data_IF_167333860614
#
_entry.id   IF_167333860614
#
_cell.length_a   1.000
_cell.length_b   1.000
_cell.length_c   1.000
_cell.angle_alpha   90.00
_cell.angle_beta   90.00
_cell.angle_gamma   90.00
#
_symmetry.space_group_name_H-M   'P 1'
#
loop_
_entity.id
_entity.type
_entity.pdbx_description
1 polymer ?
#
# COMPACT_ATOMS: atom_id res chain seq x y z
N UNK A 1 -18.99 21.91 -2.70
CA UNK A 1 -17.91 22.15 -3.80
C UNK A 1 -17.78 21.56 -4.84
N UNK A 2 -17.79 20.86 -6.37
CA UNK A 2 -17.31 20.27 -7.18
C UNK A 2 -16.36 19.62 -7.10
N UNK A 3 -15.82 18.17 -7.51
CA UNK A 3 -14.55 17.80 -7.28
C UNK A 3 -13.85 18.68 -8.62
N UNK A 4 -14.25 18.85 -9.96
CA UNK A 4 -13.05 19.91 -10.89
C UNK A 4 -13.10 21.02 -10.48
N UNK A 5 -13.31 21.71 -9.40
CA UNK A 5 -12.80 23.02 -8.60
C UNK A 5 -11.52 22.63 -7.77
N UNK A 6 -11.75 21.07 -7.36
CA UNK A 6 -10.22 20.89 -6.65
C UNK A 6 -8.77 21.89 -7.37
N UNK A 7 -8.38 22.34 -6.51
CA UNK A 7 -6.55 22.73 -6.60
C UNK A 7 -5.82 21.21 -5.50
N UNK A 8 -5.29 20.54 -5.72
CA UNK A 8 -4.33 19.74 -5.06
C UNK A 8 -3.20 19.75 -5.46
N UNK A 9 -2.42 20.55 -3.91
CA UNK A 9 -0.66 20.26 -4.15
C UNK A 9 -0.59 18.59 -2.87
N UNK A 10 -0.21 18.13 -4.26
CA UNK A 10 0.40 16.11 -3.95
C UNK A 10 1.88 16.88 -3.18
N UNK A 11 2.08 16.83 -2.07
CA UNK A 11 3.56 16.31 -1.82
C UNK A 11 3.60 15.13 -0.78
N UNK A 12 5.16 14.09 -1.72
CA UNK A 12 5.10 13.06 -1.63
C UNK A 12 6.62 12.83 -2.01
N UNK A 13 7.43 11.95 -0.86
CA UNK A 13 9.06 11.85 -0.95
C UNK A 13 9.50 10.65 -1.92
N UNK A 14 8.07 10.07 -2.58
CA UNK A 14 8.33 9.06 -3.75
C UNK A 14 6.94 9.03 -4.23
N UNK A 15 7.15 9.54 -5.78
CA UNK A 15 5.97 9.47 -6.76
C UNK A 15 5.78 8.42 -7.99
N UNK A 16 7.30 8.52 -8.28
CA UNK A 16 7.52 7.98 -9.67
C UNK A 16 8.47 7.33 -9.74
N UNK A 17 9.77 7.17 -8.62
CA UNK A 17 11.15 6.95 -8.80
C UNK A 17 11.20 5.14 -8.38
N UNK A 18 10.14 4.46 -7.39
CA UNK A 18 10.52 3.27 -6.83
C UNK A 18 8.81 2.93 -7.25
N UNK A 19 8.54 1.25 -8.17
CA UNK A 19 7.22 1.09 -7.98
C UNK A 19 6.95 0.24 -6.74
N UNK A 20 6.21 0.73 -5.94
CA UNK A 20 5.40 0.42 -5.12
C UNK A 20 3.95 0.62 -4.91
N UNK A 21 3.26 -0.06 -4.05
CA UNK A 21 2.06 0.22 -3.95
C UNK A 21 1.02 1.57 -3.60
N UNK A 22 1.75 2.21 -2.88
CA UNK A 22 1.58 3.33 -2.60
C UNK A 22 1.92 4.53 -3.82
N UNK A 23 2.96 4.50 -4.11
CA UNK A 23 3.30 5.12 -5.88
C UNK A 23 1.90 5.07 -6.76
N UNK A 24 1.71 3.53 -7.34
CA UNK A 24 0.44 3.41 -7.75
C UNK A 24 -0.71 4.03 -6.85
N UNK A 25 -0.99 3.61 -5.77
CA UNK A 25 -2.82 4.83 -5.63
C UNK A 25 -2.14 6.21 -5.84
N UNK A 26 -1.56 6.84 -5.06
CA UNK A 26 -1.09 8.17 -5.62
C UNK A 26 -1.14 8.75 -6.97
N UNK A 27 -0.31 7.77 -7.97
CA UNK A 27 -0.94 7.85 -9.68
C UNK A 27 -2.06 7.73 -10.05
N UNK A 28 -2.66 6.80 -9.38
CA UNK A 28 -4.38 6.68 -9.68
C UNK A 28 -4.77 7.68 -9.14
N UNK A 29 -5.04 8.03 -7.91
CA UNK A 29 -5.57 9.47 -7.59
C UNK A 29 -5.11 10.40 -8.77
N UNK A 30 -4.52 10.91 -8.75
CA UNK A 30 -3.48 11.74 -9.49
C UNK A 30 -4.41 11.58 -10.79
N UNK A 31 -4.45 10.58 -11.75
CA UNK A 31 -5.20 10.17 -13.21
C UNK A 31 -6.82 10.76 -12.86
N UNK A 32 -7.48 9.66 -12.18
CA UNK A 32 -8.48 9.93 -11.58
C UNK A 32 -9.10 11.46 -11.46
N UNK A 33 -8.49 12.17 -10.84
CA UNK A 33 -8.40 13.93 -9.70
C UNK A 33 -8.42 14.61 -11.77
N UNK A 34 -7.51 14.53 -12.28
CA UNK A 34 -7.22 15.03 -13.73
C UNK A 34 -8.40 14.67 -14.42
N UNK A 35 -9.52 13.77 -14.70
CA UNK A 35 -10.19 13.42 -15.38
C UNK A 35 -11.44 13.45 -15.20
N UNK A 36 -11.55 13.78 -13.51
CA UNK A 36 -12.46 14.70 -13.16
C UNK A 36 -12.66 16.36 -13.36
N UNK A 37 -11.25 16.79 -13.86
CA UNK A 37 -11.23 18.46 -14.14
C UNK A 37 -10.58 18.76 -13.15
N UNK A 38 -10.13 18.39 -11.64
CA UNK A 38 -9.02 19.32 -10.57
C UNK A 38 -7.86 19.19 -11.60
N UNK A 39 -7.42 20.49 -10.86
CA UNK A 39 -5.74 20.71 -11.29
C UNK A 39 -4.89 19.79 -10.03
N UNK A 40 -4.21 19.07 -10.76
CA UNK A 40 -2.99 18.89 -9.42
C UNK A 40 -1.88 19.16 -9.73
N UNK A 41 -0.86 19.80 -8.94
CA UNK A 41 0.65 19.74 -9.23
C UNK A 41 1.14 18.51 -8.17
N UNK A 42 1.74 18.25 -8.55
CA UNK A 42 3.00 17.30 -7.58
C UNK A 42 4.16 17.38 -7.13
N UNK A 43 4.79 17.42 -5.85
CA UNK A 43 6.17 17.99 -5.50
C UNK A 43 6.52 16.73 -4.92
N UNK A 44 7.76 16.42 -5.42
CA UNK A 44 8.82 15.10 -5.27
C UNK A 44 9.53 15.47 -5.61
N UNK A 45 11.03 14.65 -4.86
CA UNK A 45 12.18 14.26 -5.96
C UNK A 45 12.30 13.25 -6.68
N UNK A 46 13.37 13.48 -7.70
CA UNK A 46 13.21 13.45 -9.22
C UNK A 46 14.18 12.79 -8.98
N UNK A 47 14.53 11.79 -10.33
CA UNK A 47 15.66 10.82 -10.49
C UNK A 47 15.73 10.78 -12.33
N UNK A 48 17.07 10.81 -12.68
CA UNK A 48 17.12 10.94 -13.84
C UNK A 48 16.72 9.50 -14.99
N UNK A 49 15.85 8.62 -14.08
CA UNK A 49 15.59 6.95 -14.47
C UNK A 49 14.41 6.72 -13.71
N UNK A 50 13.14 7.11 -13.27
CA UNK A 50 12.11 6.48 -13.19
C UNK A 50 11.59 5.45 -13.01
N UNK A 51 10.88 4.72 -12.06
CA UNK A 51 10.47 3.32 -12.48
C UNK A 51 9.34 3.03 -13.05
N UNK A 52 8.45 4.76 -13.57
CA UNK A 52 7.64 4.76 -14.23
C UNK A 52 7.38 6.07 -14.69
N UNK A 53 6.57 6.63 -16.05
CA UNK A 53 6.45 7.49 -16.13
C UNK A 53 5.12 8.39 -14.82
N UNK A 54 5.74 9.72 -14.61
CA UNK A 54 4.48 10.46 -13.87
C UNK A 54 3.40 10.64 -14.73
N UNK A 55 2.34 10.43 -13.45
CA UNK A 55 1.18 10.77 -14.03
C UNK A 55 0.79 12.38 -13.48
N UNK A 56 0.32 13.22 -14.61
CA UNK A 56 0.40 14.62 -14.13
C UNK A 56 1.70 15.34 -13.73
N UNK A 57 1.31 16.96 -13.72
CA UNK A 57 2.26 18.03 -13.22
C UNK A 57 3.46 17.74 -12.31
N UNK A 58 4.64 17.33 -12.15
CA UNK A 58 5.57 16.89 -11.23
C UNK A 58 6.83 17.68 -11.19
N UNK A 59 6.44 18.52 -10.38
CA UNK A 59 7.59 19.27 -9.69
C UNK A 59 8.68 19.26 -8.88
N UNK A 60 9.97 18.79 -9.25
CA UNK A 60 11.46 18.42 -8.67
C UNK A 60 11.01 19.07 -7.49
N UNK A 61 11.80 18.43 -6.31
CA UNK A 61 12.06 18.78 -5.55
C UNK A 61 13.88 18.31 -5.02
N UNK A 62 14.50 19.45 -4.63
CA UNK A 62 15.71 19.04 -4.15
C UNK A 62 16.00 18.28 -3.35
N UNK A 63 15.80 17.10 -3.45
CA UNK A 63 16.74 15.68 -2.42
C UNK A 63 18.57 15.04 -2.77
N UNK A 64 18.81 14.57 -1.47
CA UNK A 64 19.81 13.67 -1.57
C UNK A 64 19.41 11.80 -1.47
N UNK A 65 20.26 11.08 -1.89
CA UNK A 65 20.26 9.79 -1.43
C UNK A 65 20.09 9.55 -0.26
N UNK A 66 19.37 8.70 0.51
CA UNK A 66 19.84 7.84 2.16
C UNK A 66 21.09 6.96 1.68
N UNK A 67 21.98 7.43 2.63
CA UNK A 67 22.84 6.67 3.14
C UNK A 67 22.32 5.13 3.69
N UNK A 68 22.68 3.86 2.84
CA UNK A 68 22.63 2.97 2.76
C UNK A 68 21.05 2.13 2.46
N UNK A 69 20.82 3.47 1.53
CA UNK A 69 19.12 3.19 1.06
C UNK A 69 19.05 3.67 -0.25
N UNK A 70 20.49 4.27 -1.19
CA UNK A 70 20.29 4.87 -2.53
C UNK A 70 18.96 5.35 -3.05
N UNK A 71 18.17 3.95 -3.51
CA UNK A 71 16.86 3.99 -4.18
C UNK A 71 15.54 4.79 -3.31
N UNK A 72 16.17 5.45 -2.10
CA UNK A 72 15.28 6.26 -1.38
C UNK A 72 15.97 7.62 -1.37
N UNK A 73 15.29 8.24 -1.50
CA UNK A 73 16.02 9.75 -1.24
C UNK A 73 14.96 11.37 -0.18
N UNK A 74 16.01 12.16 0.67
CA UNK A 74 15.95 12.42 1.29
C UNK A 74 15.25 14.04 1.26
N UNK A 75 14.04 14.93 0.85
CA UNK A 75 14.26 15.88 0.16
C UNK A 75 14.60 16.92 1.20
N UNK A 76 15.28 18.20 0.79
CA UNK A 76 15.70 19.22 2.08
C UNK A 76 15.49 20.53 1.74
N UNK A 77 14.43 20.70 1.90
CA UNK A 77 13.57 22.02 2.03
C UNK A 77 13.06 22.41 1.12
N UNK A 78 11.61 22.99 1.16
CA UNK A 78 11.10 23.60 0.20
C UNK A 78 11.79 25.18 0.07
N UNK A 79 12.36 24.91 -1.17
CA UNK A 79 13.57 26.50 -1.40
C UNK A 79 12.35 27.37 -2.02
N UNK A 80 12.72 28.27 -2.57
CA UNK A 80 12.08 29.71 -2.91
C UNK A 80 11.09 29.18 -3.99
N UNK A 81 11.88 28.25 -4.78
CA UNK A 81 11.06 27.92 -6.17
C UNK A 81 9.65 26.91 -5.94
N UNK A 82 10.30 26.35 -5.24
CA UNK A 82 8.92 25.35 -5.02
C UNK A 82 7.77 26.54 -4.14
N UNK A 83 8.17 27.35 -2.97
CA UNK A 83 7.35 28.34 -2.25
C UNK A 83 6.16 28.95 -3.49
N UNK A 84 7.41 29.77 -4.60
CA UNK A 84 6.34 30.81 -5.46
C UNK A 84 5.60 29.61 -6.14
N UNK A 85 6.03 28.85 -7.01
CA UNK A 85 5.27 27.54 -7.61
C UNK A 85 3.70 27.49 -6.85
N UNK A 86 4.01 27.06 -5.88
CA UNK A 86 2.88 27.01 -4.65
C UNK A 86 1.75 28.13 -4.39
N UNK A 87 2.63 29.30 -4.54
CA UNK A 87 1.53 30.33 -4.62
C UNK A 87 0.92 30.56 -5.76
N UNK A 88 1.72 30.30 -6.78
CA UNK A 88 1.17 30.94 -7.67
C UNK A 88 -0.01 29.77 -8.27
N UNK A 89 0.25 28.09 -8.20
CA UNK A 89 -0.60 27.71 -8.07
C UNK A 89 -1.85 27.27 -7.60
N UNK A 90 -2.19 28.17 -6.55
CA UNK A 90 -2.84 28.70 -5.30
C UNK A 90 -3.52 27.01 -4.64
N UNK A 91 -3.15 26.11 -4.21
CA UNK A 91 -3.87 25.02 -4.18
C UNK A 91 -5.08 25.50 -3.08
N UNK A 92 -6.06 25.27 -2.92
CA UNK A 92 -6.85 24.77 -2.18
C UNK A 92 -7.25 23.35 -1.36
N UNK A 93 -6.38 22.23 -1.50
CA UNK A 93 -5.82 21.41 -0.09
C UNK A 93 -4.44 21.22 -0.72
N UNK A 94 -3.91 20.71 0.43
CA UNK A 94 -2.70 19.97 0.50
C UNK A 94 -3.06 18.53 0.96
N UNK A 95 -2.63 17.96 -0.05
CA UNK A 95 -2.39 16.67 0.45
C UNK A 95 -0.79 16.30 0.65
N UNK A 96 -0.68 15.55 1.98
CA UNK A 96 1.05 14.78 1.87
C UNK A 96 0.99 13.16 2.13
N UNK A 97 1.71 12.68 1.39
CA UNK A 97 1.71 11.33 1.23
C UNK A 97 2.40 10.62 1.66
N UNK A 98 3.22 10.95 3.02
CA UNK A 98 4.41 10.94 4.36
C UNK A 98 4.91 11.84 5.15
N UNK A 99 5.15 11.37 6.26
CA UNK A 99 5.73 12.03 7.64
C UNK A 99 7.19 12.20 7.55
N UNK A 100 7.34 12.43 6.25
CA UNK A 100 8.73 12.52 6.06
C UNK A 100 9.22 14.07 5.60
N UNK A 101 10.56 14.75 5.28
CA UNK A 101 10.69 15.94 5.65
C UNK A 101 10.30 16.73 4.80
N UNK A 102 9.36 16.64 3.28
CA UNK A 102 8.77 17.11 2.69
C UNK A 102 7.28 17.28 2.99
N UNK A 103 6.87 16.49 3.78
CA UNK A 103 5.80 16.26 4.77
C UNK A 103 5.96 17.33 5.70
N UNK A 104 6.33 17.08 6.51
CA UNK A 104 6.75 18.51 7.73
C UNK A 104 6.30 19.78 7.33
N UNK A 105 7.67 19.73 5.59
CA UNK A 105 7.73 21.18 5.58
C UNK A 105 5.86 21.65 4.42
N UNK A 106 5.62 20.57 4.41
CA UNK A 106 4.22 20.97 3.35
C UNK A 106 3.03 21.51 4.67
N UNK A 107 3.19 20.80 5.89
CA UNK A 107 1.98 21.16 6.94
C UNK A 107 2.38 22.31 7.33
N UNK A 108 3.78 22.70 7.73
CA UNK A 108 4.01 24.02 8.41
C UNK A 108 3.52 25.08 7.12
N UNK A 109 3.76 25.00 5.79
CA UNK A 109 3.12 25.85 4.40
C UNK A 109 1.81 25.88 4.68
N UNK A 110 1.15 24.91 4.63
CA UNK A 110 -0.52 24.84 4.56
C UNK A 110 -0.35 25.99 6.04
N UNK A 111 -0.42 25.48 6.96
CA UNK A 111 -0.58 26.54 8.42
C UNK A 111 -0.50 27.93 8.29
N UNK A 112 0.84 28.42 7.63
CA UNK A 112 0.63 29.44 7.45
C UNK A 112 0.22 30.16 6.11
N UNK A 113 0.00 29.64 5.46
CA UNK A 113 -1.44 30.06 4.19
C UNK A 113 -2.91 29.78 4.05
N UNK A 114 -3.10 29.02 5.66
CA UNK A 114 -4.45 28.22 5.67
C UNK A 114 -5.19 27.74 5.15
N UNK A 115 -4.13 26.62 4.49
CA UNK A 115 -4.50 25.69 3.36
C UNK A 115 -4.86 24.54 4.08
N UNK A 116 -6.66 24.17 4.04
CA UNK A 116 -7.07 22.67 4.00
C UNK A 116 -5.58 21.37 3.88
N UNK A 117 -5.73 20.39 4.87
CA UNK A 117 -4.35 19.53 4.74
C UNK A 117 -4.77 18.33 5.52
N UNK A 118 -4.67 17.24 4.57
CA UNK A 118 -5.24 16.13 4.56
C UNK A 118 -3.62 15.33 4.36
N UNK A 119 -3.47 14.00 5.20
CA UNK A 119 -2.53 13.04 5.21
C UNK A 119 -2.90 11.54 4.66
N UNK A 120 -2.09 11.13 3.89
CA UNK A 120 -2.01 9.38 3.33
C UNK A 120 -1.31 8.52 4.64
N UNK A 121 -1.85 7.64 5.01
CA UNK A 121 -1.12 6.60 6.21
C UNK A 121 -1.21 5.23 4.89
N UNK A 122 0.12 4.99 4.19
CA UNK A 122 0.68 3.94 3.60
C UNK A 122 1.72 2.74 4.26
N UNK A 123 1.95 2.98 5.33
CA UNK A 123 2.99 2.24 5.96
C UNK A 123 3.29 2.53 7.77
N UNK A 124 3.13 1.42 8.25
CA UNK A 124 3.76 1.37 9.49
C UNK A 124 4.91 1.60 10.02
N UNK A 125 5.39 2.99 10.28
CA UNK A 125 6.70 3.40 10.22
C UNK A 125 7.10 3.01 11.73
N UNK A 126 6.09 2.53 12.84
CA UNK A 126 6.08 2.77 14.21
C UNK A 126 6.86 1.19 14.31
N UNK A 127 6.07 0.52 13.76
CA UNK A 127 6.45 -1.25 13.51
C UNK A 127 8.23 -1.63 12.47
N UNK A 128 8.42 -0.61 11.91
CA UNK A 128 9.47 -1.15 10.80
C UNK A 128 10.71 -1.65 11.84
N UNK A 129 10.91 -0.27 12.84
CA UNK A 129 12.41 -0.72 13.85
C UNK A 129 12.35 -2.20 14.52
N UNK A 130 11.23 -2.98 14.62
CA UNK A 130 11.46 -4.22 14.87
C UNK A 130 11.84 -4.99 14.19
N UNK A 131 12.36 -5.19 13.11
CA UNK A 131 12.82 -5.85 11.98
C UNK A 131 14.47 -5.57 12.20
N UNK A 132 14.59 -4.41 12.82
CA UNK A 132 16.43 -3.91 12.97
C UNK A 132 16.74 -4.29 14.16
N UNK A 133 16.28 -4.69 15.14
CA UNK A 133 16.36 -5.23 16.33
C UNK A 133 16.44 -3.54 17.77
N UNK A 134 15.58 -2.80 16.90
CA UNK A 134 15.12 -1.39 17.53
C UNK A 134 13.90 -0.86 17.85
N UNK A 135 13.08 -1.96 18.53
CA UNK A 135 11.81 -1.99 18.73
C UNK A 135 11.47 -0.88 20.05
N UNK A 136 12.70 -0.92 21.29
CA UNK A 136 12.67 -0.03 21.78
C UNK A 136 12.82 1.14 21.89
N UNK A 137 12.51 2.00 20.47
CA UNK A 137 12.37 3.52 19.98
C UNK A 137 10.94 3.50 19.25
N UNK A 138 9.74 2.61 19.29
CA UNK A 138 8.81 2.74 18.89
C UNK A 138 7.86 3.41 19.66
N UNK A 139 7.80 3.52 20.84
CA UNK A 139 7.19 4.58 21.51
C UNK A 139 7.29 6.17 20.62
N UNK A 140 8.61 6.36 20.57
CA UNK A 140 9.29 7.96 20.17
C UNK A 140 8.51 8.18 19.05
N UNK A 141 9.01 7.14 18.51
CA UNK A 141 8.53 7.34 16.81
C UNK A 141 6.74 7.40 16.62
N UNK A 142 5.65 6.73 17.60
CA UNK A 142 4.69 6.92 17.31
C UNK A 142 4.09 8.90 18.14
N UNK A 143 5.12 8.93 18.97
CA UNK A 143 4.78 10.15 19.51
C UNK A 143 5.13 11.36 18.23
N UNK A 144 6.36 11.03 17.56
CA UNK A 144 6.53 11.79 16.56
C UNK A 144 5.63 11.80 14.85
N UNK A 145 5.04 10.65 14.44
CA UNK A 145 3.97 10.45 13.71
C UNK A 145 2.58 10.63 14.52
N UNK A 146 2.25 10.63 15.35
CA UNK A 146 1.02 11.49 16.21
C UNK A 146 1.11 12.99 16.45
N UNK A 147 2.27 13.43 16.42
CA UNK A 147 2.55 15.01 16.45
C UNK A 147 2.17 15.58 14.71
N UNK A 148 2.64 14.61 14.01
CA UNK A 148 2.84 15.29 12.66
C UNK A 148 0.92 14.98 12.07
N UNK A 149 0.40 13.78 12.33
CA UNK A 149 -0.70 13.16 12.23
C UNK A 149 -1.43 14.07 12.71
N UNK A 150 -1.14 15.04 13.85
CA UNK A 150 -2.61 15.73 14.38
C UNK A 150 -2.37 17.09 14.08
N UNK A 151 -1.33 17.23 13.13
CA UNK A 151 -1.16 18.91 12.43
C UNK A 151 -2.39 18.48 11.35
N UNK A 152 -2.88 17.59 10.69
CA UNK A 152 -3.39 17.58 9.75
C UNK A 152 -5.19 17.95 10.27
N UNK A 153 -5.89 18.48 9.32
CA UNK A 153 -7.16 18.59 9.03
C UNK A 153 -8.01 17.02 9.13
N UNK A 154 -7.68 16.41 8.21
CA UNK A 154 -7.64 14.74 8.43
C UNK A 154 -6.74 14.41 8.15
N UNK A 155 -6.64 12.39 8.40
CA UNK A 155 -6.35 11.62 7.90
C UNK A 155 -6.65 10.73 7.21
N UNK A 156 -6.17 10.01 6.09
CA UNK A 156 -6.64 8.41 5.39
C UNK A 156 -6.19 7.25 5.41
N UNK A 157 -6.48 6.68 5.97
CA UNK A 157 -6.37 4.60 6.52
C UNK A 157 -6.96 3.96 5.16
N UNK A 158 -5.65 3.02 4.71
CA UNK A 158 -5.68 2.61 3.69
C UNK A 158 -7.28 1.20 4.09
N UNK A 159 -7.30 1.11 5.14
CA UNK A 159 -7.85 -0.12 5.69
C UNK A 159 -8.61 0.12 6.89
N UNK A 160 -10.21 -0.30 7.41
CA UNK A 160 -10.59 -0.69 8.23
C UNK A 160 -9.70 -0.86 9.80
N UNK A 161 -8.77 -2.13 9.78
CA UNK A 161 -8.16 -2.03 10.69
C UNK A 161 -6.66 -1.12 10.73
N UNK A 162 -6.48 -0.54 9.60
CA UNK A 162 -5.73 0.17 9.90
C UNK A 162 -6.13 1.90 10.42
N UNK A 163 -7.51 1.91 10.21
CA UNK A 163 -8.22 3.09 10.69
C UNK A 163 -8.27 3.02 12.67
N UNK A 164 -8.38 1.90 13.12
CA UNK A 164 -8.76 1.38 14.49
C UNK A 164 -7.64 1.38 15.12
N UNK A 165 -6.50 0.76 14.51
CA UNK A 165 -5.13 0.94 14.78
C UNK A 165 -4.97 2.67 14.60
N UNK A 166 -4.97 3.60 14.03
CA UNK A 166 -4.75 4.75 14.09
C UNK A 166 -5.32 5.62 15.45
N UNK A 167 -6.56 5.19 15.57
CA UNK A 167 -7.57 6.04 16.62
C UNK A 167 -7.22 5.53 17.63
N UNK A 168 -6.34 4.37 18.10
CA UNK A 168 -6.19 3.70 19.47
C UNK A 168 -4.75 4.54 19.29
N UNK A 169 -4.05 5.02 18.71
CA UNK A 169 -2.85 5.55 18.76
C UNK A 169 -2.88 7.36 18.85
N UNK A 170 -4.25 7.22 18.59
CA UNK A 170 -4.55 8.81 19.00
C UNK A 170 -3.67 9.82 17.87
N UNK A 171 -3.74 9.01 16.46
CA UNK A 171 -2.75 9.98 15.32
C UNK A 171 -3.64 10.85 14.83
N UNK A 172 -5.18 11.08 15.04
CA UNK A 172 -5.83 11.97 14.20
C UNK A 172 -7.26 11.63 14.66
N UNK A 173 -8.37 12.46 15.10
CA UNK A 173 -9.60 12.68 15.18
C UNK A 173 -10.48 12.27 14.13
N UNK A 174 -10.21 12.65 12.95
CA UNK A 174 -10.55 12.65 11.79
C UNK A 174 -10.20 11.62 10.81
N UNK A 175 -10.08 10.40 10.89
CA UNK A 175 -9.99 9.30 9.83
C UNK A 175 -10.60 8.86 9.12
N UNK A 176 -10.58 8.86 7.56
CA UNK A 176 -11.68 8.32 6.74
C UNK A 176 -10.99 7.11 6.30
N UNK A 177 -11.65 6.28 5.03
CA UNK A 177 -10.91 4.88 4.71
C UNK A 177 -10.78 5.85 2.96
N UNK A 178 -9.50 4.87 2.59
CA UNK A 178 -9.13 5.41 1.28
C UNK A 178 -8.61 4.24 0.74
N UNK A 179 -8.97 3.07 0.68
CA UNK A 179 -8.91 1.25 0.43
C UNK A 179 -7.67 1.71 -1.31
N UNK A 180 -7.58 0.83 -1.41
CA UNK A 180 -6.71 0.27 -2.67
C UNK A 180 -8.24 -0.16 -3.69
N UNK A 181 -7.78 -0.12 -5.27
CA UNK A 181 -8.52 -0.91 -5.55
C UNK A 181 -7.43 -1.65 -6.87
N UNK A 182 -8.48 -2.42 -7.38
CA UNK A 182 -7.65 -3.41 -8.44
C UNK A 182 -8.02 -3.08 -9.61
N UNK A 183 -7.46 -3.08 -10.91
CA UNK A 183 -7.67 -3.17 -12.37
C UNK A 183 -8.43 -4.83 -12.73
N UNK A 184 -9.61 -4.72 -12.19
CA UNK A 184 -10.49 -6.04 -13.15
C UNK A 184 -10.52 -6.48 -13.90
N UNK A 185 -10.07 -5.64 -15.37
CA UNK A 185 -9.99 -6.10 -16.53
C UNK A 185 -8.92 -6.30 -16.52
N UNK A 186 -7.81 -6.27 -15.79
CA UNK A 186 -6.43 -7.11 -15.64
C UNK A 186 -6.04 -7.99 -15.35
N UNK A 187 -6.54 -7.50 -13.68
CA UNK A 187 -6.07 -9.11 -13.00
C UNK A 187 -7.81 -10.04 -13.20
N UNK A 188 -7.54 -10.88 -13.04
CA UNK A 188 -8.75 -11.86 -13.79
C UNK A 188 -8.47 -13.28 -13.85
N UNK A 189 -9.52 -13.79 -13.71
CA UNK A 189 -9.67 -15.35 -13.45
C UNK A 189 -9.14 -16.28 -15.06
N UNK A 190 -9.41 -15.23 -16.09
CA UNK A 190 -9.37 -15.69 -17.19
C UNK A 190 -7.82 -15.11 -17.77
N UNK A 191 -6.33 -14.79 -17.00
CA UNK A 191 -5.67 -14.53 -17.43
C UNK A 191 -4.84 -15.96 -17.43
N UNK A 192 -5.28 -17.00 -16.30
CA UNK A 192 -4.67 -18.03 -16.03
C UNK A 192 -4.20 -18.43 -17.54
N UNK A 193 -3.22 -19.55 -17.74
CA UNK A 193 -2.92 -19.87 -18.80
C UNK A 193 -1.62 -21.52 -18.32
N UNK A 194 -2.31 -22.15 -18.75
CA UNK A 194 -1.79 -23.74 -18.69
C UNK A 194 -0.86 -23.98 -19.44
N UNK A 195 -0.56 -23.48 -20.49
CA UNK A 195 0.62 -23.39 -21.84
C UNK A 195 1.56 -22.49 -21.15
N UNK A 196 1.65 -21.86 -20.30
CA UNK A 196 2.67 -20.81 -19.48
C UNK A 196 3.49 -21.93 -18.30
N UNK A 197 2.04 -22.62 -17.76
CA UNK A 197 2.57 -23.21 -17.00
C UNK A 197 3.39 -24.77 -16.52
N UNK A 198 3.14 -25.16 -18.06
CA UNK A 198 3.66 -26.16 -18.96
C UNK A 198 5.34 -25.89 -19.10
N UNK A 199 5.68 -24.68 -19.59
CA UNK A 199 6.95 -23.88 -20.16
C UNK A 199 7.97 -23.76 -18.66
N UNK A 200 7.12 -23.64 -17.49
CA UNK A 200 7.43 -23.38 -16.29
C UNK A 200 7.99 -25.25 -15.93
N UNK A 201 7.61 -26.15 -16.27
CA UNK A 201 7.46 -27.73 -15.84
C UNK A 201 6.44 -28.14 -14.67
N UNK A 202 5.34 -27.15 -14.93
CA UNK A 202 4.06 -27.47 -13.48
C UNK A 202 3.27 -28.18 -14.54
N UNK A 203 2.51 -29.35 -13.94
CA UNK A 203 1.89 -29.97 -14.71
C UNK A 203 0.82 -29.37 -14.54
N UNK A 204 -0.63 -30.19 -15.73
CA UNK A 204 -1.99 -29.43 -15.01
C UNK A 204 -2.87 -29.35 -14.03
N UNK A 205 -2.51 -30.80 -13.47
CA UNK A 205 -2.92 -31.77 -12.03
C UNK A 205 -2.11 -30.74 -11.10
N UNK A 206 -0.75 -29.69 -11.17
CA UNK A 206 -0.29 -29.75 -10.06
C UNK A 206 -1.45 -28.87 -9.22
N UNK A 207 -0.77 -28.77 -8.23
CA UNK A 207 -1.76 -27.61 -7.07
C UNK A 207 0.14 -26.53 -6.77
N UNK A 208 0.05 -25.01 -7.57
CA UNK A 208 0.41 -24.37 -7.28
C UNK A 208 0.51 -23.16 -6.36
N UNK A 209 1.18 -23.50 -4.67
CA UNK A 209 1.21 -22.42 -3.83
C UNK A 209 2.02 -21.60 -4.72
N UNK A 210 1.97 -20.16 -4.70
CA UNK A 210 2.66 -18.86 -4.69
C UNK A 210 2.97 -18.20 -3.54
N UNK A 211 4.30 -17.53 -3.91
CA UNK A 211 3.86 -16.27 -3.11
C UNK A 211 4.44 -15.29 -4.55
N UNK A 212 4.07 -13.74 -3.72
CA UNK A 212 4.18 -12.87 -5.02
C UNK A 212 4.97 -11.10 -4.45
N UNK A 213 5.80 -10.90 -4.72
CA UNK A 213 5.69 -9.43 -3.75
C UNK A 213 7.49 -9.18 -3.57
N UNK A 214 7.91 -8.30 -3.24
CA UNK A 214 9.34 -8.07 -3.32
C UNK A 214 10.31 -8.59 -2.56
N UNK A 215 11.10 -9.24 -3.00
CA UNK A 215 12.16 -10.47 -2.14
C UNK A 215 12.97 -9.97 -0.73
N UNK A 216 12.00 -9.47 0.13
CA UNK A 216 12.67 -8.71 1.42
C UNK A 216 12.38 -9.04 2.59
N UNK A 217 12.98 -9.49 4.24
CA UNK A 217 12.66 -10.44 5.32
C UNK A 217 11.44 -9.66 5.60
N UNK A 218 10.46 -8.41 5.69
CA UNK A 218 9.72 -8.17 6.05
C UNK A 218 8.38 -8.31 5.68
N UNK A 219 8.50 -9.11 4.67
CA UNK A 219 7.50 -9.73 3.73
C UNK A 219 6.95 -11.22 3.88
N UNK A 220 7.39 -11.88 5.30
CA UNK A 220 7.52 -13.14 6.24
C UNK A 220 8.17 -14.39 5.02
N UNK A 221 9.41 -13.89 4.13
CA UNK A 221 9.87 -15.15 3.73
C UNK A 221 10.39 -16.33 4.24
N UNK A 222 10.98 -16.18 5.40
CA UNK A 222 11.12 -16.69 6.30
C UNK A 222 9.96 -17.80 6.43
N UNK A 223 8.60 -17.26 6.96
CA UNK A 223 7.64 -17.90 7.36
C UNK A 223 6.98 -18.48 5.89
N UNK A 224 7.00 -18.00 4.98
CA UNK A 224 6.84 -19.29 4.12
C UNK A 224 7.54 -19.91 3.49
N UNK A 225 9.04 -20.06 3.24
CA UNK A 225 9.96 -21.16 3.85
C UNK A 225 9.72 -22.09 4.92
N UNK A 226 8.95 -22.17 6.37
CA UNK A 226 9.31 -22.72 6.86
C UNK A 226 7.92 -23.58 6.55
N UNK A 227 7.07 -22.92 6.13
CA UNK A 227 5.42 -23.70 5.99
C UNK A 227 5.39 -24.63 4.12
N UNK A 228 6.81 -24.01 3.77
CA UNK A 228 7.10 -24.88 2.55
C UNK A 228 7.71 -26.35 2.99
N UNK A 229 8.74 -26.02 4.29
CA UNK A 229 9.31 -27.24 4.93
C UNK A 229 8.46 -28.55 5.28
N UNK A 230 7.20 -28.09 6.34
CA UNK A 230 6.54 -28.42 6.71
C UNK A 230 5.30 -29.19 6.00
N UNK A 231 4.95 -28.26 4.92
CA UNK A 231 4.07 -29.07 3.81
C UNK A 231 4.86 -30.32 3.30
N UNK A 232 6.07 -29.90 3.20
CA UNK A 232 6.74 -31.56 2.25
C UNK A 232 7.31 -32.02 3.60
N UNK A 233 7.72 -31.92 4.76
CA UNK A 233 8.01 -32.71 5.87
C UNK A 233 6.21 -33.71 6.07
N UNK A 234 4.96 -33.07 5.72
CA UNK A 234 3.86 -33.99 6.03
C UNK A 234 3.42 -34.80 4.26
N UNK A 235 4.70 -34.34 3.51
CA UNK A 235 3.80 -35.22 1.97
C UNK A 235 3.32 -34.97 1.07
N UNK A 236 2.75 -33.38 1.38
CA UNK A 236 1.75 -33.03 0.25
C UNK A 236 2.44 -32.55 -0.57
N UNK A 237 1.48 -32.58 -1.54
CA UNK A 237 1.95 -32.69 -2.95
C UNK A 237 1.41 -31.49 -3.82
N UNK A 238 2.84 -30.31 -3.55
CA UNK A 238 2.43 -29.29 -4.78
C UNK A 238 3.50 -28.94 -5.59
N UNK A 239 3.20 -27.78 -5.80
CA UNK A 239 4.76 -26.95 -6.71
C UNK A 239 4.66 -25.53 -5.88
N UNK A 240 5.92 -24.74 -5.67
CA UNK A 240 6.36 -23.28 -5.34
C UNK A 240 6.69 -22.19 -6.46
N UNK A 241 5.91 -21.83 -6.76
CA UNK A 241 5.64 -20.41 -7.29
C UNK A 241 6.38 -19.14 -6.50
N UNK A 242 7.68 -18.71 -7.03
CA UNK A 242 7.83 -17.13 -6.68
C UNK A 242 8.09 -16.47 -7.44
N UNK A 243 6.94 -15.18 -7.82
CA UNK A 243 6.98 -13.78 -8.13
C UNK A 243 7.25 -13.12 -7.38
N UNK A 244 8.45 -12.32 -8.43
CA UNK A 244 9.01 -10.94 -7.60
C UNK A 244 10.46 -10.74 -7.83
N UNK A 245 11.14 -10.06 -7.11
CA UNK A 245 13.05 -9.80 -7.11
C UNK A 245 12.70 -8.56 -5.90
N UNK A 246 14.13 -8.51 -5.33
CA UNK A 246 14.61 -8.20 -4.40
C UNK A 246 15.75 -8.90 -3.56
N UNK A 247 16.46 -7.77 -2.54
CA UNK A 247 17.69 -8.35 -1.96
C UNK A 247 17.87 -9.18 -1.26
N UNK A 248 16.96 -10.15 -1.27
CA UNK A 248 16.68 -11.30 -0.19
C UNK A 248 16.65 -12.80 -1.14
N UNK A 249 16.44 -12.33 -2.31
CA UNK A 249 16.56 -13.82 -3.58
C UNK A 249 17.21 -14.86 -3.38
N UNK A 250 18.93 -14.26 -3.08
CA UNK A 250 19.30 -15.41 -3.24
C UNK A 250 19.25 -16.15 -1.72
N UNK A 251 18.82 -15.53 -0.92
CA UNK A 251 18.49 -16.21 0.45
C UNK A 251 17.50 -16.97 0.36
N UNK A 252 16.16 -16.60 -0.43
CA UNK A 252 15.18 -17.30 -0.72
C UNK A 252 15.22 -18.57 -1.65
N UNK A 253 16.08 -18.39 -2.82
CA UNK A 253 16.50 -19.60 -3.46
C UNK A 253 17.26 -20.81 -2.86
N UNK A 254 18.41 -20.28 -2.33
CA UNK A 254 18.97 -21.32 -1.09
C UNK A 254 18.28 -21.86 -0.12
N UNK A 255 16.83 -21.63 0.40
CA UNK A 255 16.07 -21.90 0.89
C UNK A 255 15.58 -23.16 0.36
N UNK A 256 14.83 -22.73 -0.56
CA UNK A 256 13.81 -23.76 -1.87
C UNK A 256 14.52 -23.79 -3.06
N UNK A 257 15.20 -25.01 -2.86
CA UNK A 257 16.20 -25.07 -4.04
C UNK A 257 15.15 -25.52 -5.63
N UNK A 258 14.18 -26.10 -4.68
CA UNK A 258 12.94 -26.34 -6.20
C UNK A 258 12.06 -25.83 -6.29
N UNK A 259 11.71 -24.65 -5.61
CA UNK A 259 10.73 -23.65 -6.08
C UNK A 259 11.33 -22.77 -7.19
N UNK A 260 9.95 -22.77 -8.42
CA UNK A 260 10.26 -22.21 -9.29
C UNK A 260 10.00 -20.65 -9.16
N UNK A 261 11.14 -19.85 -9.45
CA UNK A 261 11.76 -18.46 -9.37
C UNK A 261 11.21 -17.67 -10.80
N UNK A 262 10.27 -17.32 -11.07
CA UNK A 262 10.04 -16.08 -12.46
C UNK A 262 10.57 -14.94 -12.25
N UNK A 263 10.80 -14.37 -11.30
CA UNK A 263 11.80 -12.86 -11.10
C UNK A 263 10.72 -11.64 -11.11
N UNK A 264 10.96 -10.87 -11.33
CA UNK A 264 9.89 -9.37 -11.64
C UNK A 264 8.96 -9.60 -12.79
N UNK A 265 7.86 -9.47 -12.43
CA UNK A 265 6.56 -9.85 -14.01
C UNK A 265 6.08 -8.44 -13.57
N UNK A 266 5.66 -7.95 -14.98
CA UNK A 266 5.12 -6.78 -15.29
C UNK A 266 4.21 -6.63 -16.40
N UNK A 267 2.82 -5.54 -16.39
CA UNK A 267 2.05 -5.69 -17.86
C UNK A 267 0.81 -7.23 -17.67
N UNK A 268 1.36 -7.47 -18.61
CA UNK A 268 0.50 -8.75 -19.31
C UNK A 268 0.70 -10.14 -18.59
N UNK A 269 2.25 -10.08 -17.94
CA UNK A 269 2.61 -11.16 -17.69
C UNK A 269 2.38 -11.67 -15.68
N UNK A 270 2.28 -10.23 -15.14
CA UNK A 270 1.66 -10.40 -14.25
C UNK A 270 0.73 -10.93 -13.81
N UNK A 271 -0.23 -10.35 -14.19
CA UNK A 271 -2.02 -10.80 -14.46
C UNK A 271 -1.71 -12.67 -14.16
N UNK A 272 -1.06 -12.98 -15.42
CA UNK A 272 -1.35 -14.14 -15.74
C UNK A 272 -0.29 -15.11 -14.85
N UNK A 273 1.02 -14.84 -14.26
CA UNK A 273 1.46 -15.32 -13.23
C UNK A 273 0.91 -15.60 -11.91
N UNK A 274 0.08 -14.51 -11.57
CA UNK A 274 -0.86 -14.39 -10.39
C UNK A 274 -2.27 -15.78 -10.44
N UNK A 275 -2.89 -15.50 -11.68
CA UNK A 275 -3.86 -16.06 -12.25
C UNK A 275 -3.55 -17.69 -12.32
N UNK A 276 -2.57 -18.24 -12.55
CA UNK A 276 -1.94 -19.32 -13.02
C UNK A 276 -1.02 -20.10 -11.71
N UNK A 277 -1.33 -19.67 -10.05
CA UNK A 277 -1.31 -20.01 -8.95
C UNK A 277 -2.28 -20.76 -8.55
N UNK A 278 -3.14 -21.50 -7.46
CA UNK A 278 -3.54 -22.04 -7.28
C UNK A 278 -4.22 -22.05 -5.61
N UNK A 279 -3.11 -21.24 -4.48
CA UNK A 279 -3.20 -20.72 -3.81
C UNK A 279 -2.02 -19.71 -3.53
N UNK A 280 -2.71 -18.19 -3.01
CA UNK A 280 -1.85 -17.54 -2.85
C UNK A 280 -1.58 -17.61 -1.07
N UNK A 281 0.50 -17.67 -0.28
CA UNK A 281 0.52 -17.99 0.69
C UNK A 281 1.16 -16.51 1.03
N UNK A 282 0.50 -15.51 1.41
CA UNK A 282 0.61 -14.61 1.80
C UNK A 282 1.25 -14.09 3.62
N UNK A 283 2.36 -14.87 3.96
CA UNK A 283 2.81 -14.35 5.60
C UNK A 283 3.02 -12.83 6.16
N UNK A 284 3.07 -12.04 5.25
CA UNK A 284 3.27 -10.38 5.97
C UNK A 284 2.43 -9.93 6.84
N UNK A 285 2.93 -9.46 7.41
CA UNK A 285 2.65 -8.84 8.80
C UNK A 285 2.58 -7.51 8.80
N UNK A 286 3.24 -6.79 7.75
CA UNK A 286 3.51 -5.46 7.32
C UNK A 286 2.62 -4.98 6.16
N UNK A 287 1.86 -5.61 5.43
CA UNK A 287 1.09 -4.72 4.68
C UNK A 287 0.00 -3.69 5.65
N UNK A 288 -0.58 -3.04 4.93
CA UNK A 288 -1.22 -2.05 5.24
C UNK A 288 -2.63 -1.98 4.84
N UNK A 289 -2.64 -2.70 3.39
CA UNK A 289 -4.23 -2.98 2.96
C UNK A 289 -4.08 -4.21 2.20
N UNK A 290 -3.04 -4.49 1.52
CA UNK A 290 -2.56 -6.24 1.17
C UNK A 290 -3.04 -6.10 -0.21
N UNK A 291 -2.40 -4.95 -1.61
CA UNK A 291 -2.65 -4.94 -2.67
C UNK A 291 -2.00 -6.63 -3.78
N UNK A 292 -1.17 -6.96 -3.04
CA UNK A 292 -0.96 -8.22 -3.43
C UNK A 292 -2.08 -9.25 -3.06
N UNK A 293 -2.51 -9.38 -2.09
CA UNK A 293 -3.82 -10.03 -2.07
C UNK A 293 -4.74 -9.89 -2.42
N UNK A 294 -5.05 -8.46 -2.70
CA UNK A 294 -6.79 -8.06 -3.84
C UNK A 294 -6.00 -8.02 -5.47
N UNK A 295 -5.03 -8.45 -5.62
CA UNK A 295 -4.63 -8.70 -6.53
C UNK A 295 -5.17 -10.61 -6.89
N UNK A 296 -4.57 -11.17 -6.24
CA UNK A 296 -4.55 -12.49 -6.65
C UNK A 296 -5.92 -12.80 -6.19
N UNK A 297 -6.65 -12.23 -5.36
CA UNK A 297 -8.52 -12.51 -5.16
C UNK A 297 -9.29 -12.18 -6.45
N UNK A 298 -8.66 -10.94 -7.30
CA UNK A 298 -9.12 -10.61 -8.62
C UNK A 298 -8.93 -11.85 -9.74
N UNK A 299 -8.11 -12.43 -9.42
CA UNK A 299 -7.71 -13.65 -10.38
C UNK A 299 -8.74 -14.87 -9.94
N UNK A 300 -9.26 -14.72 -8.95
CA UNK A 300 -9.94 -16.29 -8.65
C UNK A 300 -9.15 -17.02 -7.58
N UNK A 301 -7.84 -16.35 -6.75
CA UNK A 301 -6.86 -17.34 -6.30
C UNK A 301 -7.37 -17.10 -4.92
N UNK A 302 -7.75 -17.89 -3.91
CA UNK A 302 -7.76 -17.65 -2.70
C UNK A 302 -6.40 -17.52 -2.07
N UNK A 303 -6.57 -16.70 -0.80
CA UNK A 303 -5.27 -16.56 -0.10
C UNK A 303 -5.35 -17.29 1.58
N UNK A 304 -4.09 -18.04 1.74
CA UNK A 304 -3.70 -17.98 2.98
C UNK A 304 -2.33 -17.33 3.72
N UNK A 305 -3.48 -16.00 4.47
CA UNK A 305 -2.69 -14.62 4.91
C UNK A 305 -2.65 -14.94 6.18
N UNK A 306 -1.32 -14.23 6.87
CA UNK A 306 -1.02 -13.43 8.20
C UNK A 306 -2.15 -13.00 8.85
N UNK A 307 -2.81 -13.07 9.75
CA UNK A 307 -4.06 -12.00 10.29
C UNK A 307 -3.29 -10.90 10.78
N UNK A 308 -3.21 -9.53 10.24
CA UNK A 308 -2.31 -8.39 9.92
C UNK A 308 -3.57 -7.41 9.56
N UNK A 309 -3.19 -6.19 9.44
CA UNK A 309 -4.33 -5.25 9.50
C UNK A 309 -4.43 -5.00 7.60
N UNK A 310 -3.38 -5.43 6.30
CA UNK A 310 -4.17 -5.33 5.25
C UNK A 310 -4.67 -6.55 4.73
N UNK A 311 -4.30 -7.76 5.05
CA UNK A 311 -4.62 -9.30 5.07
C UNK A 311 -6.30 -9.15 5.81
N UNK A 312 -6.29 -9.15 7.04
CA UNK A 312 -7.88 -8.79 7.44
C UNK A 312 -8.72 -8.28 7.10
N UNK A 313 -8.82 -7.18 6.48
CA UNK A 313 -9.24 -5.77 5.59
C UNK A 313 -9.98 -7.10 4.64
N UNK A 314 -9.36 -7.82 3.75
CA UNK A 314 -9.83 -8.05 2.36
C UNK A 314 -10.20 -9.77 2.95
N UNK A 315 -9.50 -10.62 3.31
CA UNK A 315 -9.95 -11.87 3.95
C UNK A 315 -11.19 -11.99 5.26
N UNK A 316 -11.90 -12.80 4.98
CA UNK A 316 -13.37 -13.77 5.66
C UNK A 316 -12.99 -15.09 5.76
N UNK A 317 -11.99 -15.10 7.15
CA UNK A 317 -12.01 -16.50 7.04
C UNK A 317 -12.35 -17.23 7.03
N UNK A 318 -12.40 -18.62 6.44
CA UNK A 318 -13.40 -19.65 5.88
C UNK A 318 -14.14 -19.36 4.94
N UNK A 319 -14.22 -18.61 4.42
CA UNK A 319 -15.14 -17.77 3.26
C UNK A 319 -14.24 -17.57 1.90
N UNK A 320 -13.28 -16.94 1.67
CA UNK A 320 -12.89 -16.19 0.71
C UNK A 320 -11.21 -16.23 0.71
N UNK A 321 -10.70 -17.05 2.18
CA UNK A 321 -9.61 -17.53 2.39
C UNK A 321 -9.16 -18.06 3.80
N UNK A 322 -8.18 -17.96 4.22
CA UNK A 322 -7.66 -18.29 5.36
C UNK A 322 -6.60 -16.76 6.32
N UNK A 323 -6.89 -16.54 7.81
CA UNK A 323 -6.73 -16.14 8.32
C UNK A 323 -5.58 -16.62 9.29
N UNK A 324 -3.79 -16.50 9.44
CA UNK A 324 -3.50 -17.35 10.21
C UNK A 324 -2.96 -16.28 11.43
N UNK A 325 -2.82 -16.86 12.58
CA UNK A 325 -1.50 -16.07 13.56
C UNK A 325 -0.35 -16.31 12.84
N UNK A 326 0.10 -14.46 13.22
CA UNK A 326 1.88 -14.61 13.28
C UNK A 326 2.15 -15.71 14.07
N UNK A 327 3.61 -16.10 12.37
CA UNK A 327 4.25 -17.43 13.09
C UNK A 327 3.84 -18.80 13.51
N UNK A 328 2.58 -19.20 13.18
CA UNK A 328 1.83 -20.08 13.12
C UNK A 328 2.29 -20.92 12.29
N UNK A 329 3.22 -21.51 12.07
CA UNK A 329 3.53 -22.34 10.96
C UNK A 329 2.81 -23.31 10.44
N UNK A 330 2.33 -24.59 11.83
CA UNK A 330 1.52 -25.34 11.71
C UNK A 330 -0.15 -25.32 11.22
N UNK A 331 -0.96 -23.91 11.76
CA UNK A 331 -1.93 -23.31 10.91
C UNK A 331 -1.41 -23.03 9.32
N UNK A 332 -0.68 -22.30 9.17
CA UNK A 332 -0.15 -22.07 7.79
C UNK A 332 -0.74 -23.35 6.83
N UNK A 333 0.37 -24.28 7.38
CA UNK A 333 0.17 -25.74 6.63
C UNK A 333 -0.90 -26.46 6.42
N UNK A 334 -1.82 -26.53 7.61
CA UNK A 334 -2.89 -26.78 8.02
C UNK A 334 -3.89 -26.56 7.09
N UNK A 335 -4.08 -25.22 6.51
CA UNK A 335 -4.89 -24.48 5.35
C UNK A 335 -4.28 -24.70 3.88
N UNK A 336 -3.17 -24.57 3.87
CA UNK A 336 -2.58 -24.98 2.75
C UNK A 336 -2.83 -26.37 2.39
N UNK A 337 -2.48 -27.81 3.58
CA UNK A 337 -3.07 -28.98 3.00
C UNK A 337 -4.33 -29.19 2.55
N UNK A 338 -5.37 -28.67 3.17
CA UNK A 338 -6.85 -28.20 3.13
C UNK A 338 -7.32 -28.25 1.70
N UNK A 339 -6.36 -26.69 1.27
CA UNK A 339 -7.17 -26.76 -0.03
C UNK A 339 -6.44 -27.80 -1.08
N UNK A 340 -5.00 -28.16 -0.85
CA UNK A 340 -4.37 -28.56 -1.60
C UNK A 340 -5.35 -29.80 -1.67
N UNK A 341 -6.17 -30.89 -0.39
CA UNK A 341 -6.81 -31.81 -0.43
C UNK A 341 -8.36 -31.90 -1.59
N UNK A 342 -8.86 -30.55 -0.74
CA UNK A 342 -9.74 -30.43 -1.12
C UNK A 342 -10.14 -29.43 -2.64
N UNK A 343 -10.15 -29.75 -3.16
CA UNK A 343 -10.25 -28.57 -4.54
C UNK A 343 -11.76 -27.80 -4.87
N UNK A 344 -12.97 -28.92 -4.40
CA UNK A 344 -13.90 -27.82 -4.10
C UNK A 344 -13.96 -26.83 -3.41
N UNK A 345 -13.75 -27.20 -2.10
CA UNK A 345 -13.14 -25.71 -1.39
C UNK A 345 -12.29 -24.88 -1.95
N UNK A 346 -11.25 -24.97 -2.46
CA UNK A 346 -10.13 -23.99 -3.05
C UNK A 346 -11.05 -22.98 -3.90
N UNK A 347 -12.19 -23.88 -5.48
CA UNK A 347 -12.40 -23.24 -5.85
C UNK A 347 -13.57 -22.45 -5.21
N UNK A 348 -14.37 -22.42 -4.52
CA UNK A 348 -15.17 -21.63 -3.87
C UNK A 348 -14.79 -20.90 -3.31
N UNK A 349 -13.40 -21.07 -2.27
CA UNK A 349 -13.12 -19.69 -1.78
C UNK A 349 -12.05 -18.94 -3.38
N UNK A 350 -11.93 -19.64 -3.64
CA UNK A 350 -11.52 -18.75 -5.02
C UNK A 350 -12.73 -17.95 -5.63
N UNK A 351 -13.94 -18.32 -5.84
CA UNK A 351 -14.84 -17.49 -6.58
C UNK A 351 -15.57 -16.22 -5.54
N UNK A 352 -15.45 -16.73 -4.27
CA UNK A 352 -15.89 -15.81 -2.89
C UNK A 352 -14.56 -14.81 -3.16
N UNK A 353 -13.41 -14.99 -2.99
CA UNK A 353 -12.32 -13.96 -3.31
C UNK A 353 -12.58 -13.21 -4.42
N UNK A 354 -12.91 -13.50 -6.21
CA UNK A 354 -12.95 -13.03 -7.15
C UNK A 354 -14.22 -11.95 -7.03
N UNK A 355 -15.26 -12.71 -6.55
CA UNK A 355 -16.42 -11.97 -5.59
C UNK A 355 -16.47 -10.57 -5.31
N UNK A 356 -15.44 -10.72 -4.32
CA UNK A 356 -15.32 -9.52 -3.09
C UNK A 356 -14.16 -8.80 -3.58
N UNK A 357 -13.24 -8.91 -4.35
CA UNK A 357 -12.26 -8.18 -5.16
C UNK A 357 -12.98 -7.32 -6.40
N UNK A 358 -13.92 -8.21 -7.15
CA UNK A 358 -14.56 -6.98 -8.02
C UNK A 358 -15.30 -5.72 -7.59
N UNK A 359 -15.58 -5.77 -6.17
CA UNK A 359 -15.95 -4.55 -5.34
C UNK A 359 -15.10 -3.64 -5.40
N UNK A 360 -13.72 -4.05 -5.66
CA UNK A 360 -12.85 -3.09 -5.44
C UNK A 360 -12.20 -2.11 -6.39
N UNK A 361 -12.79 -1.36 -6.85
CA UNK A 361 -12.10 -0.38 -7.69
C UNK A 361 -11.44 0.72 -7.47
N UNK A 362 -10.62 1.13 -8.36
CA UNK A 362 -9.81 2.15 -8.03
C UNK A 362 -10.95 3.58 -7.87
N UNK A 363 -11.49 3.65 -8.94
CA UNK A 363 -12.22 4.45 -8.99
C UNK A 363 -13.24 5.25 -8.07
N UNK A 364 -13.40 3.76 -7.59
CA UNK A 364 -14.95 4.03 -6.09
C UNK A 364 -14.35 4.54 -5.15
N UNK A 365 -12.85 4.37 -5.12
CA UNK A 365 -11.92 4.56 -3.50
C UNK A 365 -11.10 6.37 -3.95
N UNK A 366 -10.85 6.64 -5.29
CA UNK A 366 -10.40 7.75 -5.26
C UNK A 366 -11.55 8.71 -5.48
N UNK A 367 -12.70 8.46 -5.41
CA UNK A 367 -14.11 9.02 -5.48
C UNK A 367 -14.56 9.62 -4.28
N UNK A 368 -14.40 8.59 -3.22
CA UNK A 368 -14.31 8.68 -1.91
C UNK A 368 -13.45 9.80 -1.28
N UNK A 369 -12.29 9.65 -1.92
CA UNK A 369 -10.73 10.33 -1.22
C UNK A 369 -11.26 11.70 -1.94
N UNK A 370 -11.69 12.29 -3.05
CA UNK A 370 -11.72 13.36 -3.63
C UNK A 370 -13.22 14.06 -3.15
N UNK A 371 -14.22 13.21 -2.21
CA UNK A 371 -15.45 13.78 -1.50
C UNK A 371 -14.85 14.53 -0.28
N UNK A 372 -13.86 13.40 0.18
CA UNK A 372 -13.02 14.04 1.66
C UNK A 372 -12.50 15.43 1.71
N UNK A 373 -11.68 15.81 0.31
CA UNK A 373 -11.43 17.06 0.04
C UNK A 373 -12.37 17.82 -0.27
N UNK A 374 -13.46 17.62 -0.81
CA UNK A 374 -14.46 18.86 -0.91
C UNK A 374 -14.94 18.88 0.94
N UNK A 375 -15.11 17.73 1.50
CA UNK A 375 -15.68 18.24 2.48
C UNK A 375 -14.65 18.51 3.66
N UNK A 376 -13.26 18.59 3.70
CA UNK A 376 -12.66 19.54 4.62
C UNK A 376 -12.11 20.78 4.28
N UNK A 377 -12.58 20.92 2.50
CA UNK A 377 -12.62 22.62 2.14
C UNK A 377 -13.81 23.20 2.91
N UNK A 378 -14.88 22.62 2.71
CA UNK A 378 -16.18 23.04 3.36
C UNK A 378 -16.67 23.23 4.70
N UNK A 379 -16.06 22.53 5.34
CA UNK A 379 -15.68 22.19 7.00
C UNK A 379 -14.47 23.47 7.52
N UNK A 380 -13.91 23.22 6.65
CA UNK A 380 -12.82 24.93 7.19
C UNK A 380 -13.11 26.09 6.68
N UNK A 381 -13.81 26.21 5.69
CA UNK A 381 -14.64 27.65 5.05
C UNK A 381 -15.56 28.17 6.16
N UNK A 382 -16.19 26.89 6.34
CA UNK A 382 -17.63 27.38 7.34
C UNK A 382 -17.17 27.77 8.98
N UNK A 383 -15.84 27.31 9.17
CA UNK A 383 -15.33 27.45 10.47
C UNK A 383 -14.75 29.10 10.79
N UNK A 384 -15.83 29.35 11.32
CA UNK A 384 -15.45 30.88 11.75
C UNK A 384 -15.14 31.23 13.00
N UNK A 385 -13.57 31.50 13.11
CA UNK A 385 -12.82 31.29 14.54
C UNK A 385 -13.31 32.45 16.07
N UNK A 386 -13.59 31.92 17.15
CA UNK A 386 -14.34 33.19 17.99
C UNK A 386 -13.27 34.37 18.22
N UNK A 387 -13.76 35.17 18.21
CA UNK A 387 -12.62 36.61 18.76
C UNK A 387 -11.60 35.94 19.71
N UNK A 388 -12.19 35.06 20.71
CA UNK A 388 -11.12 34.86 21.83
C UNK A 388 -9.81 33.64 21.21
N UNK A 389 -10.48 32.71 20.58
CA UNK A 389 -10.15 31.90 19.59
C UNK A 389 -8.78 32.32 18.79
N UNK A 390 -8.76 34.00 17.94
CA UNK A 390 -8.19 34.24 17.27
C UNK A 390 -6.79 35.07 18.16
N UNK A 391 -7.16 35.42 19.32
CA UNK A 391 -5.93 35.51 20.37
C UNK A 391 -5.13 34.77 20.95
N UNK A 392 -5.79 33.56 21.15
CA UNK A 392 -4.85 32.51 22.04
C UNK A 392 -4.08 32.16 20.71
N UNK A 393 -4.47 31.29 19.16
CA UNK A 393 -3.62 31.74 18.20
C UNK A 393 -2.28 32.45 18.08
N UNK A 394 -2.65 33.58 18.39
CA UNK A 394 -1.49 34.35 18.20
C UNK A 394 -0.24 34.14 19.61
N UNK A 395 -1.44 33.95 20.51
CA UNK A 395 0.10 33.77 21.70
C UNK A 395 1.32 32.55 21.31
N UNK A 396 0.46 31.50 20.81
CA UNK A 396 1.09 30.22 20.52
C UNK A 396 1.91 30.06 19.53
N UNK A 397 2.05 31.21 18.68
CA UNK A 397 2.81 31.03 17.74
C UNK A 397 4.32 32.29 17.84
N UNK A 398 4.43 32.39 19.18
CA UNK A 398 5.81 33.08 19.50
C UNK A 398 6.23 31.95 20.45
#
# INVERSE_FOLDING_TARGET
MKTCNLRVALLSGNYNYTLDGANIALNRLVGFLLSQGAAVRIYSPVVQIPAFPATGDLVGVRSLPIPGRPDYRLAYGMGGKIRRDLRDFAPNIMHLSAPDTLGHWGASYAHQHNIPLIASVHTRFDTYLRYYGMGFLEPSITAVLRRFYRRCDAIVAPSQSMKDILLDQQMNDDIEIWASGVDNDVFTPSARSLEWRRTLGIADDDVVVGFFGRLVMEKGIAVFCDTIDELTRRNTKLRVLVVGDGPARDWFTNRLPNAIFTGFQSGTALPRALASMDILLNPSVTETFGIVTLEAMSCGVPVVGADAPGTSSLIVDGLNGRLITEDDIDSFADAIANYVAWPVERTAAGAAAYSLAAKCSWDGANRSLAANYVRIIERRAAYKPSLTQKVVARWSLR
#
